data_IF_484124782964
#
_entry.id   IF_484124782964
#
_cell.length_a   1.000
_cell.length_b   1.000
_cell.length_c   1.000
_cell.angle_alpha   90.00
_cell.angle_beta   90.00
_cell.angle_gamma   90.00
#
_symmetry.space_group_name_H-M   'P 1'
#
loop_
_entity.id
_entity.type
_entity.pdbx_description
1 polymer ?
#
# COMPACT_ATOMS: atom_id res chain seq x y z
N UNK A 1 0.91 34.13 74.66
CA UNK A 1 1.24 34.45 73.14
C UNK A 1 1.63 32.77 73.15
N UNK A 2 0.47 32.35 72.82
CA UNK A 2 0.17 30.59 72.63
C UNK A 2 0.68 30.63 71.02
N UNK A 3 1.69 29.72 70.52
CA UNK A 3 1.58 29.20 69.29
C UNK A 3 1.22 27.80 69.41
N UNK A 4 0.29 27.78 68.09
CA UNK A 4 0.03 26.23 67.90
C UNK A 4 0.44 25.44 67.08
N UNK A 5 1.61 24.34 67.85
CA UNK A 5 1.81 23.37 66.69
C UNK A 5 0.64 22.79 65.66
N UNK A 6 0.35 22.27 64.55
CA UNK A 6 -0.14 21.76 63.83
C UNK A 6 0.87 20.35 63.31
N UNK A 7 0.49 19.02 63.60
CA UNK A 7 1.25 18.08 62.67
C UNK A 7 0.81 17.80 61.67
N UNK A 8 1.16 17.74 60.57
CA UNK A 8 1.12 17.30 59.35
C UNK A 8 1.55 16.05 59.15
N UNK A 9 0.68 14.97 59.06
CA UNK A 9 0.87 13.72 58.65
C UNK A 9 1.18 13.53 56.79
N UNK A 10 2.52 13.03 56.66
CA UNK A 10 2.94 12.79 55.30
C UNK A 10 2.12 11.40 54.55
N UNK A 11 1.28 12.14 53.87
CA UNK A 11 0.67 11.32 52.81
C UNK A 11 1.42 11.22 51.56
N UNK A 12 2.58 10.07 51.62
CA UNK A 12 2.76 9.51 49.70
C UNK A 12 1.92 9.11 49.28
N UNK A 13 1.54 10.24 48.38
CA UNK A 13 0.59 9.64 47.59
C UNK A 13 1.66 8.88 46.44
N UNK A 14 1.54 7.64 45.69
CA UNK A 14 2.54 6.66 45.09
C UNK A 14 1.99 7.46 43.77
N UNK A 15 2.71 8.04 42.90
CA UNK A 15 2.30 8.43 41.65
C UNK A 15 2.27 6.79 41.13
N UNK A 16 1.55 6.45 40.20
CA UNK A 16 1.07 5.00 39.80
C UNK A 16 2.53 5.45 38.06
N UNK A 17 3.74 4.87 37.94
CA UNK A 17 4.13 5.10 37.30
C UNK A 17 3.44 4.80 35.78
N UNK A 18 3.33 5.68 35.18
CA UNK A 18 2.77 5.52 33.16
C UNK A 18 3.71 4.99 32.79
N UNK A 19 3.18 3.25 32.40
CA UNK A 19 3.67 2.32 31.66
C UNK A 19 3.77 3.19 30.21
N UNK A 20 4.96 3.09 29.61
CA UNK A 20 4.98 3.91 27.96
C UNK A 20 3.89 3.14 27.12
N UNK A 21 3.06 3.44 27.14
CA UNK A 21 2.19 2.79 26.36
C UNK A 21 3.06 3.60 24.52
N UNK A 22 3.77 2.10 24.30
CA UNK A 22 4.23 1.70 23.01
C UNK A 22 3.36 3.01 21.92
N UNK A 23 3.65 3.46 21.10
CA UNK A 23 3.23 4.58 20.59
C UNK A 23 2.88 3.66 18.82
N UNK A 24 1.31 3.55 18.99
CA UNK A 24 1.31 2.66 17.78
C UNK A 24 2.09 2.92 16.79
N UNK A 25 2.75 2.26 16.16
CA UNK A 25 3.40 2.28 14.76
C UNK A 25 2.31 2.46 13.73
N UNK A 26 3.04 3.10 13.20
CA UNK A 26 1.83 4.11 12.33
C UNK A 26 1.30 3.20 11.05
N UNK A 27 0.42 2.69 10.92
CA UNK A 27 -0.29 1.27 9.69
C UNK A 27 0.98 1.73 7.97
N UNK A 28 1.48 0.71 7.84
CA UNK A 28 2.29 0.87 6.24
C UNK A 28 1.47 1.08 5.25
N UNK A 29 1.67 2.00 4.27
CA UNK A 29 0.85 1.89 2.58
C UNK A 29 0.67 0.74 2.26
N UNK A 30 0.20 0.51 1.12
CA UNK A 30 -0.27 -0.35 0.49
C UNK A 30 -0.03 0.25 -0.76
N UNK A 31 0.88 -0.28 -1.78
CA UNK A 31 0.84 -0.09 -3.00
C UNK A 31 0.72 -1.75 -4.16
N UNK A 32 0.50 -2.16 -5.37
CA UNK A 32 0.80 -3.42 -5.63
C UNK A 32 1.32 -3.72 -7.12
N UNK A 33 2.08 -4.40 -7.14
CA UNK A 33 2.72 -5.23 -8.46
C UNK A 33 1.69 -6.20 -9.08
N UNK A 34 1.08 -5.72 -10.24
CA UNK A 34 0.54 -6.43 -11.09
C UNK A 34 1.50 -7.94 -11.88
N UNK A 35 0.78 -8.78 -11.64
CA UNK A 35 1.44 -9.53 -11.97
C UNK A 35 1.46 -9.72 -13.63
N UNK A 36 2.37 -9.96 -14.40
CA UNK A 36 2.01 -9.66 -16.00
C UNK A 36 2.78 -10.51 -17.07
N UNK A 37 2.43 -10.91 -18.19
CA UNK A 37 2.74 -12.18 -19.16
C UNK A 37 3.44 -11.08 -19.95
N UNK A 38 3.54 -10.02 -20.33
CA UNK A 38 4.04 -9.39 -20.94
C UNK A 38 5.11 -8.12 -20.45
N UNK A 39 6.04 -8.40 -20.21
CA UNK A 39 7.24 -7.37 -19.81
C UNK A 39 6.96 -5.99 -20.47
N UNK A 40 7.03 -4.63 -19.90
CA UNK A 40 7.25 -3.91 -20.40
C UNK A 40 8.10 -3.46 -20.98
N UNK A 41 8.20 -2.58 -22.20
CA UNK A 41 9.75 -2.14 -22.71
C UNK A 41 10.74 -1.50 -22.04
N UNK A 42 11.82 -1.54 -21.36
CA UNK A 42 12.19 -0.64 -20.48
C UNK A 42 12.67 0.80 -21.41
N UNK A 43 12.24 1.68 -21.86
CA UNK A 43 12.20 3.24 -22.78
C UNK A 43 11.87 4.10 -22.46
N UNK A 44 11.05 4.24 -21.14
CA UNK A 44 10.75 5.65 -20.79
C UNK A 44 9.41 5.65 -21.26
N UNK A 45 9.17 4.93 -21.95
CA UNK A 45 7.32 5.72 -22.73
C UNK A 45 6.77 5.03 -21.71
N UNK A 46 5.42 5.40 -21.19
CA UNK A 46 4.88 5.04 -20.44
C UNK A 46 3.37 4.59 -20.75
N UNK A 47 3.18 4.06 -22.21
CA UNK A 47 1.96 3.64 -22.70
C UNK A 47 1.18 2.39 -22.72
N UNK A 48 2.34 1.51 -22.54
CA UNK A 48 2.20 -0.30 -21.92
C UNK A 48 1.44 -0.18 -20.32
N UNK A 49 1.85 1.01 -19.56
CA UNK A 49 1.17 0.74 -18.34
C UNK A 49 0.15 1.05 -18.02
N UNK A 50 -0.59 0.25 -16.82
CA UNK A 50 -1.88 0.14 -16.64
C UNK A 50 -2.40 0.95 -16.58
N UNK A 51 -3.92 2.11 -16.56
CA UNK A 51 -4.29 3.52 -16.42
C UNK A 51 -4.97 3.40 -14.87
N UNK A 52 -5.22 2.23 -14.27
CA UNK A 52 -5.36 1.83 -13.10
C UNK A 52 -4.03 1.41 -11.99
N UNK A 53 -4.31 1.28 -10.67
CA UNK A 53 -3.57 0.53 -9.92
C UNK A 53 -2.44 1.66 -9.40
N UNK A 54 -2.37 3.17 -9.70
CA UNK A 54 -1.31 3.42 -9.39
C UNK A 54 -1.20 4.14 -7.95
N UNK A 55 -0.11 4.19 -7.50
CA UNK A 55 0.24 5.24 -6.42
C UNK A 55 0.42 6.87 -6.90
N UNK A 56 0.36 7.61 -5.89
CA UNK A 56 -0.10 8.79 -6.21
C UNK A 56 1.04 9.86 -5.21
N UNK A 57 2.41 10.23 -5.28
CA UNK A 57 2.70 11.08 -4.45
C UNK A 57 3.06 12.62 -5.13
N UNK A 58 2.53 13.22 -4.46
CA UNK A 58 2.55 14.93 -4.32
C UNK A 58 2.23 15.50 -3.29
N UNK A 59 2.37 17.25 -3.17
CA UNK A 59 2.19 17.77 -2.13
C UNK A 59 0.53 17.31 -1.20
N UNK A 60 -0.66 16.67 -1.32
CA UNK A 60 -1.57 16.46 -0.85
C UNK A 60 -1.39 15.13 -0.88
N UNK A 61 -0.39 14.21 -0.99
CA UNK A 61 -0.60 12.31 -0.67
C UNK A 61 0.96 11.99 0.05
N UNK A 62 1.73 13.27 0.01
CA UNK A 62 3.26 12.36 0.70
C UNK A 62 2.90 12.64 2.33
N UNK A 63 3.73 11.66 2.93
CA UNK A 63 3.16 11.09 4.04
C UNK A 63 4.33 12.71 4.68
N UNK A 64 5.17 12.93 4.19
CA UNK A 64 6.23 13.83 4.82
C UNK A 64 7.02 14.67 3.57
N UNK A 65 7.08 16.23 3.78
CA UNK A 65 8.21 17.19 2.60
C UNK A 65 9.02 17.93 3.53
N UNK A 66 10.49 17.23 3.28
CA UNK A 66 11.24 18.74 3.30
C UNK A 66 11.40 19.76 2.39
N UNK A 67 11.35 20.94 2.82
CA UNK A 67 11.12 21.73 1.59
C UNK A 67 9.80 22.34 1.15
N UNK A 68 9.66 22.57 0.37
CA UNK A 68 8.52 23.44 0.15
C UNK A 68 8.42 22.98 -1.99
N UNK A 69 6.93 22.68 -2.25
CA UNK A 69 6.44 22.66 -3.16
C UNK A 69 5.32 23.34 -3.19
N UNK A 70 5.21 23.96 -4.59
CA UNK A 70 4.53 25.06 -5.05
C UNK A 70 2.89 24.70 -5.20
N UNK A 71 2.87 23.78 -6.34
CA UNK A 71 2.28 23.29 -6.72
C UNK A 71 2.18 21.25 -6.95
N UNK A 72 0.64 20.80 -7.48
CA UNK A 72 1.05 19.22 -7.68
C UNK A 72 1.95 19.29 -9.24
N UNK A 73 1.69 20.79 -10.02
CA UNK A 73 2.79 20.68 -11.28
C UNK A 73 4.68 21.29 -11.28
N UNK A 74 4.51 21.13 -10.01
CA UNK A 74 5.64 21.85 -9.35
C UNK A 74 6.56 20.22 -9.16
N UNK A 75 5.96 19.26 -8.04
CA UNK A 75 6.41 18.08 -8.01
C UNK A 75 5.25 17.30 -7.72
N UNK A 76 5.62 16.43 -8.73
CA UNK A 76 4.89 15.13 -7.99
C UNK A 76 4.79 14.01 -8.71
N UNK A 77 4.78 12.76 -8.57
CA UNK A 77 5.02 11.28 -9.16
C UNK A 77 3.60 10.39 -9.18
N UNK A 78 2.97 9.89 -10.41
CA UNK A 78 2.05 8.85 -10.48
C UNK A 78 2.71 7.64 -10.91
N UNK A 79 2.77 6.85 -9.92
CA UNK A 79 3.52 5.25 -10.28
C UNK A 79 2.51 4.05 -10.53
N UNK A 80 3.14 2.88 -10.91
CA UNK A 80 2.89 1.96 -11.58
C UNK A 80 3.68 0.59 -11.29
N UNK A 81 3.29 -0.50 -10.66
CA UNK A 81 4.31 -1.58 -10.52
C UNK A 81 3.30 -2.74 -11.42
N UNK A 82 4.55 -3.51 -12.17
CA UNK A 82 3.96 -4.98 -12.37
C UNK A 82 5.25 -5.88 -12.15
N UNK A 83 5.23 -7.14 -12.00
CA UNK A 83 6.10 -8.16 -12.06
C UNK A 83 5.95 -9.71 -12.50
N UNK A 84 6.44 -10.47 -13.06
CA UNK A 84 6.90 -11.35 -13.55
C UNK A 84 7.85 -12.38 -13.12
N UNK A 85 8.31 -13.82 -13.18
CA UNK A 85 8.80 -14.52 -12.36
C UNK A 85 10.39 -14.31 -12.35
N UNK A 86 10.85 -13.28 -13.34
CA UNK A 86 12.54 -12.63 -13.37
C UNK A 86 12.31 -11.75 -12.79
N UNK A 87 11.99 -10.78 -12.92
CA UNK A 87 12.11 -9.10 -12.65
C UNK A 87 10.44 -8.35 -12.00
N UNK A 88 10.77 -7.53 -11.33
CA UNK A 88 9.67 -6.71 -10.59
C UNK A 88 10.02 -4.98 -11.35
N UNK A 89 8.89 -4.76 -12.21
CA UNK A 89 9.13 -3.61 -12.74
C UNK A 89 8.20 -2.23 -12.47
N UNK A 90 9.01 -1.20 -12.12
CA UNK A 90 7.98 0.03 -11.20
C UNK A 90 8.29 1.20 -12.48
N UNK A 91 7.38 2.02 -12.75
CA UNK A 91 7.47 3.10 -14.07
C UNK A 91 6.65 4.34 -12.96
N UNK A 92 7.25 5.08 -13.10
CA UNK A 92 6.54 6.67 -12.62
C UNK A 92 6.52 7.79 -13.84
N UNK A 93 5.26 8.23 -13.97
CA UNK A 93 5.07 9.80 -14.63
C UNK A 93 5.25 10.88 -13.71
N UNK A 94 6.17 11.50 -13.75
CA UNK A 94 7.16 12.65 -13.34
C UNK A 94 6.20 14.26 -13.68
N UNK A 95 5.48 14.59 -12.80
CA UNK A 95 5.14 16.00 -13.13
C UNK A 95 6.50 16.89 -12.55
N UNK A 96 6.61 18.03 -13.42
CA UNK A 96 7.79 18.73 -13.16
C UNK A 96 7.78 19.66 -14.17
N UNK A 97 7.94 21.21 -13.41
CA UNK A 97 8.14 22.18 -14.47
C UNK A 97 9.70 22.61 -14.56
N UNK A 98 10.43 22.34 -14.07
CA UNK A 98 11.23 22.38 -14.25
C UNK A 98 12.62 21.70 -14.31
N UNK A 99 13.15 20.74 -15.31
CA UNK A 99 14.05 19.87 -15.08
C UNK A 99 15.50 20.05 -15.14
N UNK A 100 15.94 19.76 -14.15
CA UNK A 100 17.16 20.16 -13.56
C UNK A 100 18.23 18.81 -13.10
N UNK A 101 19.86 18.26 -13.67
CA UNK A 101 20.93 18.05 -13.80
C UNK A 101 22.05 17.64 -13.82
N UNK A 102 22.44 18.65 -13.15
CA UNK A 102 23.98 19.49 -13.13
C UNK A 102 24.44 19.35 -12.01
N UNK A 103 24.16 18.21 -10.67
CA UNK A 103 25.03 18.17 -9.70
C UNK A 103 25.82 16.56 -10.02
N UNK A 104 26.83 16.43 -9.03
CA UNK A 104 27.82 15.52 -9.40
C UNK A 104 27.06 13.89 -8.24
N UNK A 105 26.17 14.16 -7.62
CA UNK A 105 25.22 13.42 -6.47
C UNK A 105 24.01 13.50 -7.50
N UNK A 106 23.32 12.27 -7.43
CA UNK A 106 22.24 12.21 -7.76
C UNK A 106 21.09 12.95 -7.54
N UNK A 107 21.32 12.68 -6.14
CA UNK A 107 20.12 13.11 -4.76
C UNK A 107 20.13 14.46 -4.84
N UNK A 108 20.69 15.69 -5.39
CA UNK A 108 20.86 16.68 -5.43
C UNK A 108 20.00 17.66 -6.39
N UNK A 109 19.61 16.80 -7.34
CA UNK A 109 18.67 17.26 -8.41
C UNK A 109 17.65 16.30 -8.80
N UNK A 110 16.51 16.33 -9.62
CA UNK A 110 15.12 15.42 -9.93
C UNK A 110 15.69 14.17 -10.12
N UNK A 111 15.12 13.65 -9.07
CA UNK A 111 15.58 12.56 -9.40
C UNK A 111 14.33 11.68 -8.20
N UNK A 112 14.03 10.31 -8.76
CA UNK A 112 13.08 9.35 -8.06
C UNK A 112 13.58 8.76 -7.71
N UNK A 113 13.14 8.22 -5.92
CA UNK A 113 13.45 7.01 -5.25
C UNK A 113 12.51 6.18 -4.94
N UNK A 114 13.17 4.83 -4.98
CA UNK A 114 12.50 3.40 -4.95
C UNK A 114 12.96 2.78 -4.02
N UNK A 115 13.00 2.73 -2.69
CA UNK A 115 13.18 1.93 -2.04
C UNK A 115 12.77 1.16 -1.52
N UNK A 116 13.43 -0.42 -1.43
CA UNK A 116 13.12 -2.05 -1.18
C UNK A 116 13.68 -2.43 -0.38
N UNK A 117 12.95 -2.62 0.97
CA UNK A 117 13.35 -4.06 1.89
C UNK A 117 12.77 -5.14 1.02
N UNK A 118 14.04 -6.07 0.73
CA UNK A 118 13.36 -7.35 0.05
C UNK A 118 13.03 -8.44 0.48
N UNK A 119 13.18 -8.59 2.26
CA UNK A 119 12.70 -9.69 2.96
C UNK A 119 11.81 -8.94 3.66
N UNK A 120 11.47 -7.67 3.36
CA UNK A 120 10.30 -7.09 4.53
C UNK A 120 10.42 -7.73 6.52
N UNK A 121 11.99 -7.48 6.31
CA UNK A 121 12.39 -8.00 7.85
C UNK A 121 12.57 -6.66 8.55
N UNK A 122 12.93 -5.24 8.24
CA UNK A 122 13.18 -3.93 8.81
C UNK A 122 14.18 -3.80 8.88
N UNK A 123 14.92 -4.61 8.59
CA UNK A 123 16.24 -4.44 8.86
C UNK A 123 17.81 -3.88 7.71
N UNK A 124 17.62 -2.75 7.73
CA UNK A 124 18.58 -1.55 6.64
C UNK A 124 20.13 -2.35 6.01
N UNK A 125 20.44 -2.87 7.49
CA UNK A 125 22.52 -2.39 7.82
C UNK A 125 22.05 -3.99 8.46
N UNK A 126 23.29 -4.64 7.18
CA UNK A 126 23.43 -6.09 8.11
C UNK A 126 25.33 -6.05 8.41
N UNK A 127 25.25 -5.29 9.48
CA UNK A 127 26.81 -4.95 9.88
C UNK A 127 27.15 -3.64 9.84
N UNK A 128 28.28 -3.84 8.43
CA UNK A 128 28.11 -1.81 8.48
C UNK A 128 27.99 -1.83 7.07
N UNK A 129 27.71 -2.16 5.96
CA UNK A 129 26.68 -2.56 5.07
C UNK A 129 25.22 -2.66 4.87
N UNK A 130 24.72 -2.33 3.62
CA UNK A 130 23.12 -2.38 3.42
C UNK A 130 23.10 -3.55 3.56
N UNK A 131 21.79 -4.70 3.59
CA UNK A 131 21.42 -5.76 3.58
C UNK A 131 21.57 -5.90 2.34
N UNK A 132 21.66 -7.35 1.69
CA UNK A 132 22.02 -7.93 0.07
C UNK A 132 20.70 -7.52 -0.75
N UNK A 133 19.36 -7.67 0.18
CA UNK A 133 17.95 -7.31 0.02
C UNK A 133 17.43 -5.76 0.24
N UNK A 134 18.16 -5.13 0.21
CA UNK A 134 18.40 -3.62 0.41
C UNK A 134 18.44 -2.52 -0.30
N UNK A 135 17.78 -1.83 -1.40
CA UNK A 135 17.72 -1.22 -1.94
C UNK A 135 17.19 0.33 -2.17
N UNK A 136 17.82 1.35 -2.65
CA UNK A 136 17.54 2.66 -3.12
C UNK A 136 18.34 2.99 -3.91
N UNK A 137 16.87 2.55 -5.03
CA UNK A 137 16.76 2.76 -6.55
C UNK A 137 17.44 4.01 -6.98
N UNK A 138 17.88 5.13 -7.58
CA UNK A 138 17.35 6.59 -7.56
C UNK A 138 17.68 6.76 -9.48
N UNK A 139 16.38 7.20 -9.85
CA UNK A 139 16.50 7.35 -11.25
C UNK A 139 16.18 9.02 -11.59
N UNK A 140 17.11 9.48 -11.89
CA UNK A 140 17.15 11.17 -12.20
C UNK A 140 16.64 11.25 -13.66
N UNK A 141 16.15 12.45 -13.88
CA UNK A 141 15.80 12.93 -15.35
C UNK A 141 16.61 12.91 -16.28
N UNK A 142 17.82 12.56 -16.23
CA UNK A 142 18.88 12.25 -17.18
C UNK A 142 19.19 10.86 -17.85
N UNK A 143 18.52 9.91 -16.79
CA UNK A 143 18.45 8.42 -17.51
C UNK A 143 19.63 7.94 -16.79
N UNK A 144 20.30 8.69 -15.62
CA UNK A 144 21.21 8.31 -14.85
C UNK A 144 20.66 7.37 -13.44
N UNK A 145 21.30 6.18 -12.96
CA UNK A 145 20.46 4.95 -12.38
C UNK A 145 21.78 4.84 -11.09
N UNK A 146 21.32 5.02 -9.64
CA UNK A 146 22.37 4.32 -8.73
C UNK A 146 21.13 3.37 -8.28
N UNK A 147 22.30 2.43 -7.34
CA UNK A 147 21.13 1.29 -6.08
C UNK A 147 22.52 1.94 -4.71
N UNK A 148 21.67 2.51 -3.61
CA UNK A 148 22.36 3.18 -2.56
C UNK A 148 23.85 4.23 -2.88
N UNK A 149 23.84 4.92 -3.68
CA UNK A 149 24.43 5.60 -4.46
C UNK A 149 25.88 5.06 -5.28
N UNK A 150 25.54 3.83 -5.69
CA UNK A 150 26.53 2.95 -5.72
C UNK A 150 25.79 2.54 -7.68
N UNK A 151 26.64 2.00 -8.40
CA UNK A 151 26.21 1.39 -9.86
C UNK A 151 25.73 0.34 -9.70
N UNK A 152 24.26 0.34 -10.01
CA UNK A 152 24.04 -0.61 -10.56
C UNK A 152 23.97 -2.00 -11.21
N UNK A 153 23.81 -3.21 -10.40
CA UNK A 153 24.15 -4.45 -10.88
C UNK A 153 23.49 -5.14 -12.22
N UNK A 154 24.48 -5.85 -12.73
CA UNK A 154 23.97 -6.19 -14.49
C UNK A 154 22.28 -6.60 -14.12
N UNK A 155 21.81 -5.99 -14.96
CA UNK A 155 20.41 -6.45 -15.52
C UNK A 155 19.08 -5.66 -14.68
N UNK A 156 19.80 -4.79 -14.03
CA UNK A 156 19.08 -3.27 -13.02
C UNK A 156 18.86 -2.88 -14.35
N UNK A 157 17.84 -2.38 -15.15
CA UNK A 157 17.90 -1.46 -16.10
C UNK A 157 16.83 -0.34 -16.12
N UNK A 158 17.26 0.96 -16.10
CA UNK A 158 16.51 2.20 -15.74
C UNK A 158 16.60 2.73 -17.11
N UNK A 159 15.18 3.47 -17.33
CA UNK A 159 15.22 4.48 -18.88
C UNK A 159 14.59 6.14 -18.12
N UNK A 160 14.36 6.75 -18.91
CA UNK A 160 13.81 8.25 -19.17
C UNK A 160 13.49 8.66 -19.96
N UNK A 161 12.21 8.96 -19.96
CA UNK A 161 11.88 9.66 -21.62
C UNK A 161 10.62 10.80 -21.15
N UNK A 162 11.09 11.60 -22.42
CA UNK A 162 10.27 13.11 -22.13
C UNK A 162 8.87 12.85 -22.01
N UNK A 163 8.03 13.70 -21.21
CA UNK A 163 6.36 13.42 -21.01
C UNK A 163 6.44 14.97 -21.15
N UNK A 164 5.21 15.44 -21.46
CA UNK A 164 4.42 16.77 -22.12
C UNK A 164 4.50 17.68 -20.62
N UNK A 165 4.35 17.27 -19.31
CA UNK A 165 4.30 17.78 -17.93
C UNK A 165 5.36 17.39 -17.02
N UNK A 166 6.61 16.83 -17.75
CA UNK A 166 7.69 16.31 -16.84
C UNK A 166 8.27 15.07 -17.58
N UNK A 167 8.85 13.83 -16.83
CA UNK A 167 9.14 12.90 -17.74
C UNK A 167 8.54 11.81 -16.97
N UNK A 168 8.81 10.66 -17.73
CA UNK A 168 8.57 9.43 -17.91
C UNK A 168 9.40 8.41 -17.10
N UNK A 169 9.44 7.49 -16.11
CA UNK A 169 10.77 6.66 -15.78
C UNK A 169 10.12 5.20 -15.78
N UNK A 170 11.12 4.50 -16.44
CA UNK A 170 10.72 2.89 -15.94
C UNK A 170 12.49 2.22 -15.20
N UNK A 171 11.93 1.46 -14.64
CA UNK A 171 12.55 0.33 -14.26
C UNK A 171 12.61 -1.08 -13.90
N UNK A 172 13.82 -1.44 -14.17
CA UNK A 172 13.49 -3.37 -14.24
C UNK A 172 14.16 -3.14 -12.97
N UNK A 173 13.79 -4.39 -12.01
CA UNK A 173 14.89 -4.98 -11.25
C UNK A 173 14.60 -6.26 -11.10
N UNK A 174 15.81 -7.25 -11.39
CA UNK A 174 15.66 -8.45 -11.20
C UNK A 174 15.43 -9.07 -9.98
N UNK A 175 14.95 -10.20 -10.06
CA UNK A 175 14.19 -10.82 -8.65
C UNK A 175 14.82 -11.22 -7.78
N UNK A 176 16.60 -11.58 -8.61
CA UNK A 176 17.86 -12.05 -7.47
C UNK A 176 18.36 -10.89 -6.59
N UNK A 177 17.95 -9.54 -7.15
CA UNK A 177 18.24 -8.07 -6.06
C UNK A 177 17.49 -8.28 -4.85
N UNK A 178 16.05 -8.86 -4.95
CA UNK A 178 15.47 -9.25 -3.29
C UNK A 178 16.17 -10.02 -2.38
N UNK A 179 16.93 -11.02 -2.41
CA UNK A 179 17.37 -11.77 -1.66
C UNK A 179 16.20 -12.71 -0.89
N UNK A 180 15.28 -12.38 -1.42
CA UNK A 180 14.05 -13.36 -0.57
C UNK A 180 13.17 -14.26 -1.51
N UNK A 181 13.97 -15.02 -2.11
CA UNK A 181 13.59 -16.41 -3.25
C UNK A 181 13.12 -15.21 -4.17
N UNK A 182 12.28 -16.61 -4.74
CA UNK A 182 11.28 -16.35 -6.41
C UNK A 182 10.41 -15.14 -5.62
N UNK A 183 9.88 -14.34 -6.68
CA UNK A 183 8.74 -13.61 -6.65
C UNK A 183 7.35 -14.65 -6.63
N UNK A 184 6.54 -14.36 -5.92
CA UNK A 184 5.56 -15.09 -6.09
C UNK A 184 4.29 -14.40 -5.41
N UNK A 185 2.91 -14.47 -5.76
CA UNK A 185 1.76 -13.71 -5.39
C UNK A 185 1.35 -14.32 -4.02
N UNK A 186 0.64 -13.07 -3.53
CA UNK A 186 0.99 -12.86 -2.36
C UNK A 186 2.13 -11.95 -1.41
N UNK A 187 3.81 -12.57 -2.35
CA UNK A 187 4.58 -11.76 -1.67
C UNK A 187 4.24 -10.38 -1.40
N UNK A 188 5.06 -10.09 -0.29
CA UNK A 188 5.20 -8.75 0.35
C UNK A 188 6.69 -8.53 0.72
N UNK A 189 7.09 -7.17 -0.06
CA UNK A 189 8.22 -6.40 -0.23
C UNK A 189 7.95 -4.81 0.78
N UNK A 190 8.71 -4.71 1.44
CA UNK A 190 8.94 -2.90 1.81
C UNK A 190 9.34 -2.29 0.95
N UNK A 191 7.96 -1.20 1.04
CA UNK A 191 8.35 0.21 -0.26
C UNK A 191 8.26 1.51 0.32
N UNK A 192 9.70 2.24 -0.17
CA UNK A 192 8.78 3.57 -0.39
C UNK A 192 8.91 4.11 -1.34
N UNK A 193 8.39 5.31 -1.73
CA UNK A 193 8.60 6.00 -2.93
C UNK A 193 9.34 7.79 -2.41
N UNK A 194 10.35 8.00 -2.83
CA UNK A 194 10.57 9.11 -2.88
C UNK A 194 10.60 10.28 -3.99
N UNK A 195 10.43 11.34 -3.59
CA UNK A 195 10.66 12.55 -5.14
C UNK A 195 11.96 13.55 -4.57
N UNK A 196 12.74 13.98 -5.14
CA UNK A 196 13.74 14.98 -5.34
C UNK A 196 13.20 16.25 -6.78
N UNK A 197 13.46 17.41 -5.44
CA UNK A 197 12.52 18.35 -7.03
C UNK A 197 14.17 19.43 -6.67
N UNK A 198 14.32 19.74 -7.96
CA UNK A 198 15.54 20.83 -7.77
C UNK A 198 15.07 22.31 -8.83
N UNK A 199 14.68 23.28 -8.50
CA UNK A 199 14.34 24.25 -9.65
C UNK A 199 15.55 24.97 -9.65
N UNK A 200 16.43 25.07 -9.03
CA UNK A 200 17.39 26.29 -9.18
C UNK A 200 18.84 25.78 -9.93
N UNK A 201 19.31 25.09 -9.48
CA UNK A 201 20.47 24.13 -9.83
C UNK A 201 21.28 24.52 -9.01
N UNK A 202 20.99 23.92 -7.97
CA UNK A 202 21.44 24.49 -6.38
C UNK A 202 21.38 23.02 -6.53
N UNK A 203 21.06 22.86 -4.77
CA UNK A 203 20.56 21.15 -4.47
C UNK A 203 18.87 21.44 -3.71
N UNK A 204 18.70 19.89 -3.49
CA UNK A 204 17.57 19.57 -3.29
C UNK A 204 16.42 20.94 -3.04
N UNK A 205 15.87 21.52 -3.57
CA UNK A 205 14.50 22.46 -2.84
C UNK A 205 13.37 21.58 -2.13
N UNK A 206 13.05 20.52 -2.52
CA UNK A 206 11.86 19.69 -2.48
C UNK A 206 12.63 18.00 -1.75
N UNK A 207 11.89 17.56 -1.27
CA UNK A 207 11.96 15.78 -0.93
C UNK A 207 10.70 15.54 -0.25
N UNK A 208 10.16 14.59 -1.22
CA UNK A 208 8.79 14.29 -0.26
C UNK A 208 9.04 12.76 -0.36
N UNK A 209 8.27 12.36 0.41
CA UNK A 209 8.08 11.01 0.80
C UNK A 209 7.11 10.24 0.69
N UNK A 210 6.67 9.49 0.43
CA UNK A 210 5.13 8.40 0.37
C UNK A 210 4.83 7.78 1.91
N UNK A 211 6.03 7.40 2.35
CA UNK A 211 5.86 7.30 3.64
C UNK A 211 6.93 7.29 4.54
N UNK A 212 6.58 7.20 5.73
CA UNK A 212 7.79 8.08 6.58
C UNK A 212 8.55 9.28 6.48
N UNK A 213 10.06 9.59 7.19
CA UNK A 213 10.65 10.76 6.73
C UNK A 213 12.29 10.21 5.64
N UNK A 214 12.08 9.06 5.25
CA UNK A 214 13.54 8.84 4.51
C UNK A 214 13.17 7.71 3.62
N UNK A 215 13.62 7.94 2.59
CA UNK A 215 14.00 6.16 1.38
C UNK A 215 15.10 5.70 1.62
N UNK A 216 16.17 6.10 2.47
CA UNK A 216 17.75 5.77 2.59
C UNK A 216 17.82 5.12 3.92
N UNK A 217 16.90 5.28 5.23
CA UNK A 217 17.00 4.36 6.24
C UNK A 217 15.72 4.33 6.85
N UNK A 218 15.45 3.60 7.89
CA UNK A 218 13.99 2.78 8.52
C UNK A 218 13.15 2.57 7.45
N UNK A 219 13.55 1.05 7.47
CA UNK A 219 12.53 0.18 6.68
C UNK A 219 11.28 0.00 7.27
N UNK A 220 11.69 -0.41 8.56
CA UNK A 220 10.30 -0.46 9.39
C UNK A 220 9.22 0.76 9.55
N UNK A 221 9.51 2.05 8.90
CA UNK A 221 7.95 3.01 8.61
C UNK A 221 7.96 3.03 6.87
N UNK A 222 8.45 2.27 5.74
CA UNK A 222 7.88 1.52 4.66
C UNK A 222 6.94 1.17 4.68
N UNK A 223 5.83 1.36 3.56
CA UNK A 223 5.03 0.83 3.22
C UNK A 223 4.77 -0.57 2.27
N UNK A 224 4.00 -0.95 2.46
CA UNK A 224 3.73 -2.70 1.89
C UNK A 224 4.24 -2.68 0.13
N UNK A 225 4.54 -3.03 -0.24
CA UNK A 225 4.02 -3.77 -2.21
C UNK A 225 4.41 -5.03 -1.88
N UNK A 226 2.48 -5.11 -2.32
CA UNK A 226 2.36 -6.30 -2.56
C UNK A 226 2.47 -7.24 -3.61
N UNK A 227 2.74 -8.51 -4.11
CA UNK A 227 3.16 -8.74 -5.48
C UNK A 227 1.57 -9.62 -5.68
N UNK A 228 0.86 -8.93 -6.54
CA UNK A 228 -0.54 -9.19 -6.56
C UNK A 228 -0.88 -10.39 -7.98
N UNK A 229 -1.44 -11.03 -8.27
CA UNK A 229 -1.55 -12.25 -9.35
C UNK A 229 -3.06 -12.57 -9.56
N UNK A 230 -4.55 -11.79 -10.27
CA UNK A 230 -5.91 -11.89 -10.23
C UNK A 230 -5.86 -13.29 -10.81
N UNK A 231 -4.84 -13.89 -11.15
CA UNK A 231 -5.24 -15.07 -11.75
C UNK A 231 -5.74 -16.45 -10.74
N UNK A 232 -4.47 -16.40 -9.26
CA UNK A 232 -4.71 -17.08 -8.45
C UNK A 232 -5.52 -16.42 -7.46
N UNK A 233 -6.92 -17.46 -7.82
CA UNK A 233 -8.16 -17.25 -6.49
C UNK A 233 -7.03 -18.37 -5.57
N UNK A 234 -6.97 -17.80 -4.13
CA UNK A 234 -6.34 -19.12 -3.73
C UNK A 234 -6.88 -20.02 -2.84
N UNK A 235 -6.50 -21.34 -3.16
CA UNK A 235 -6.54 -22.37 -3.04
C UNK A 235 -7.08 -23.25 -2.35
N UNK A 236 -8.28 -23.39 -1.37
CA UNK A 236 -8.74 -24.17 -0.32
C UNK A 236 -7.52 -25.49 -0.12
N UNK A 237 -6.64 -25.15 0.72
CA UNK A 237 -5.76 -27.06 1.02
C UNK A 237 -6.72 -27.54 1.42
N UNK A 238 -6.66 -28.77 1.19
CA UNK A 238 -7.26 -29.78 1.20
C UNK A 238 -7.91 -29.93 2.93
N UNK A 239 -8.79 -29.99 3.19
CA UNK A 239 -9.31 -30.67 4.62
C UNK A 239 -8.73 -31.72 4.87
N UNK A 240 -8.44 -32.08 5.67
CA UNK A 240 -7.80 -33.34 6.68
C UNK A 240 -8.97 -33.87 6.69
N UNK A 241 -9.10 -35.11 6.24
CA UNK A 241 -10.11 -36.03 6.31
C UNK A 241 -11.02 -36.30 7.63
N UNK A 242 -11.47 -36.11 8.31
CA UNK A 242 -12.16 -36.52 9.64
C UNK A 242 -12.16 -37.86 9.83
N UNK A 243 -11.56 -38.12 11.29
CA UNK A 243 -11.33 -39.86 11.24
C UNK A 243 -13.20 -39.84 11.51
N UNK A 244 -13.49 -40.87 11.34
CA UNK A 244 -15.05 -41.42 11.67
C UNK A 244 -15.01 -41.23 13.84
N UNK A 245 -15.66 -40.55 14.29
CA UNK A 245 -15.79 -40.36 15.55
C UNK A 245 -17.26 -40.68 16.31
N UNK A 246 -16.23 -42.53 17.29
CA UNK A 246 -17.98 -42.98 17.72
C UNK A 246 -19.31 -42.37 18.29
N UNK A 247 -19.64 -43.13 17.66
CA UNK A 247 -21.51 -42.84 17.83
C UNK A 247 -21.55 -42.44 19.30
N UNK A 248 -21.98 -40.94 20.09
CA UNK A 248 -22.57 -41.31 21.16
C UNK A 248 -24.22 -41.29 22.04
N UNK A 249 -24.51 -42.15 22.73
CA UNK A 249 -25.59 -42.20 23.50
C UNK A 249 -26.43 -40.90 23.90
N UNK A 250 -27.56 -40.73 23.60
CA UNK A 250 -28.17 -39.48 23.40
C UNK A 250 -28.12 -38.73 25.18
N UNK A 251 -27.21 -37.82 25.58
CA UNK A 251 -27.52 -37.37 26.60
C UNK A 251 -28.44 -35.84 27.17
N UNK A 252 -28.68 -35.90 28.01
CA UNK A 252 -30.27 -34.54 28.51
C UNK A 252 -29.56 -33.52 27.63
N UNK A 253 -30.60 -32.83 27.60
CA UNK A 253 -30.79 -31.70 27.01
C UNK A 253 -30.51 -30.53 27.78
N UNK A 254 -29.24 -29.96 26.77
CA UNK A 254 -27.99 -29.09 27.19
C UNK A 254 -29.21 -27.32 27.84
N UNK A 255 -28.51 -26.99 28.99
CA UNK A 255 -28.60 -25.38 29.22
C UNK A 255 -28.25 -24.77 28.11
N UNK A 256 -28.88 -23.65 27.54
CA UNK A 256 -28.19 -22.63 26.55
C UNK A 256 -26.74 -22.43 26.73
N UNK A 257 -26.34 -22.75 25.71
CA UNK A 257 -24.95 -22.17 25.24
C UNK A 257 -24.49 -21.01 25.47
N UNK A 258 -23.46 -20.26 26.25
CA UNK A 258 -23.38 -18.54 26.07
C UNK A 258 -22.96 -18.32 24.60
N UNK A 259 -24.32 -17.58 23.73
CA UNK A 259 -24.36 -17.28 22.29
C UNK A 259 -22.50 -17.08 22.32
N UNK A 260 -21.72 -16.78 20.93
CA UNK A 260 -20.40 -17.03 21.38
C UNK A 260 -20.61 -15.65 20.27
N UNK A 261 -19.98 -14.46 20.27
CA UNK A 261 -20.42 -12.93 19.64
C UNK A 261 -18.72 -12.43 19.70
N UNK A 262 -18.37 -12.10 18.39
CA UNK A 262 -17.08 -11.05 18.15
C UNK A 262 -17.03 -9.93 18.66
N UNK A 263 -16.09 -9.40 19.57
CA UNK A 263 -16.43 -7.87 20.32
C UNK A 263 -16.19 -7.06 19.09
N UNK A 264 -17.21 -6.42 18.51
CA UNK A 264 -17.32 -5.11 17.36
C UNK A 264 -17.15 -4.16 17.96
N UNK A 265 -16.60 -4.14 19.34
CA UNK A 265 -17.04 -2.91 20.19
C UNK A 265 -15.27 -1.83 20.17
N UNK A 266 -14.65 -2.81 20.00
CA UNK A 266 -12.70 -2.34 19.76
C UNK A 266 -12.88 -2.64 18.02
N UNK A 267 -13.48 -2.90 17.38
CA UNK A 267 -12.91 -3.19 16.22
C UNK A 267 -11.87 -1.90 15.31
N UNK A 268 -11.36 -1.97 14.92
CA UNK A 268 -10.05 -0.67 14.16
C UNK A 268 -10.70 -0.35 12.79
N UNK A 269 -10.92 0.66 12.51
CA UNK A 269 -11.06 0.95 11.49
C UNK A 269 -10.20 0.29 9.91
N UNK A 270 -10.93 0.34 9.15
CA UNK A 270 -9.73 0.14 7.89
C UNK A 270 -10.25 0.15 6.46
N UNK A 271 -10.22 1.21 5.82
CA UNK A 271 -10.07 1.37 4.49
C UNK A 271 -9.85 0.52 3.21
N UNK A 272 -10.27 0.64 2.25
CA UNK A 272 -9.97 0.44 0.91
C UNK A 272 -8.36 0.88 0.72
N UNK A 273 -7.37 0.11 0.43
CA UNK A 273 -6.14 0.17 0.33
C UNK A 273 -5.35 1.03 0.75
N UNK A 274 -5.63 0.66 2.20
CA UNK A 274 -4.89 0.18 3.77
C UNK A 274 -4.29 -0.76 3.69
N UNK A 275 -3.40 -0.91 4.66
CA UNK A 275 -2.63 -2.38 5.21
C UNK A 275 -2.76 -1.96 6.96
N UNK A 276 -2.92 -2.45 7.47
CA UNK A 276 -2.28 -2.64 9.13
C UNK A 276 -1.80 -3.59 9.81
N UNK A 277 -0.96 -3.46 11.05
CA UNK A 277 0.04 -4.11 11.84
C UNK A 277 -1.01 -4.69 12.95
N UNK A 278 -1.25 -5.97 13.10
CA UNK A 278 -1.40 -6.46 14.43
C UNK A 278 -1.00 -7.47 15.04
N UNK A 279 -1.25 -7.66 16.04
CA UNK A 279 -1.35 -9.22 16.91
C UNK A 279 -1.93 -9.55 17.83
N UNK A 280 -2.21 -11.30 17.44
CA UNK A 280 -3.20 -11.67 18.15
C UNK A 280 -3.22 -12.22 19.52
N UNK A 281 -1.92 -12.05 20.06
CA UNK A 281 -1.25 -12.70 20.86
C UNK A 281 -1.88 -11.67 21.95
N UNK A 282 -2.59 -12.11 23.23
CA UNK A 282 -3.09 -11.14 24.42
C UNK A 282 -4.20 -10.39 23.91
N UNK A 283 -4.83 -10.55 22.63
CA UNK A 283 -5.97 -10.50 22.06
C UNK A 283 -7.36 -11.16 23.25
N UNK A 284 -8.79 -10.77 23.16
CA UNK A 284 -9.67 -11.46 23.91
C UNK A 284 -10.36 -12.42 22.80
N UNK A 285 -10.64 -13.54 23.33
CA UNK A 285 -10.68 -15.48 22.69
C UNK A 285 -12.13 -15.05 22.95
N UNK A 286 -13.01 -15.36 22.06
CA UNK A 286 -14.57 -15.12 22.08
C UNK A 286 -14.91 -15.95 21.35
N UNK A 287 -14.86 -16.72 20.38
CA UNK A 287 -15.13 -17.20 19.41
C UNK A 287 -14.58 -18.26 18.52
N UNK A 288 -14.97 -19.62 19.03
CA UNK A 288 -14.09 -20.85 18.45
C UNK A 288 -14.72 -21.02 17.27
N UNK A 289 -15.19 -20.69 16.22
CA UNK A 289 -16.53 -21.50 15.15
C UNK A 289 -16.77 -20.60 14.30
N UNK A 290 -17.28 -20.34 13.39
CA UNK A 290 -17.34 -19.68 12.12
C UNK A 290 -18.19 -20.36 11.17
N UNK A 291 -19.85 -20.34 10.90
CA UNK A 291 -20.99 -21.08 10.51
C UNK A 291 -20.09 -21.24 8.92
N UNK A 292 -19.25 -20.46 7.89
CA UNK A 292 -18.69 -20.52 6.85
C UNK A 292 -17.06 -21.48 6.85
N UNK A 293 -16.92 -21.83 8.11
CA UNK A 293 -15.59 -22.86 8.25
C UNK A 293 -16.15 -23.62 9.32
N UNK A 294 -16.67 -24.64 9.06
CA UNK A 294 -17.23 -25.32 10.36
C UNK A 294 -16.20 -26.34 10.61
N UNK A 295 -15.24 -27.03 10.24
CA UNK A 295 -14.25 -27.58 10.41
C UNK A 295 -13.13 -27.09 10.75
N UNK A 296 -12.88 -25.89 10.87
CA UNK A 296 -11.54 -24.92 12.13
C UNK A 296 -11.53 -24.49 12.90
N UNK A 297 -10.98 -25.22 13.66
CA UNK A 297 -11.10 -24.92 15.17
C UNK A 297 -10.30 -23.21 15.67
N UNK A 298 -11.07 -22.04 15.43
CA UNK A 298 -10.58 -20.67 15.37
C UNK A 298 -10.16 -20.43 17.05
N UNK A 299 -9.80 -21.70 18.11
CA UNK A 299 -9.92 -21.45 19.65
C UNK A 299 -8.78 -20.29 19.61
N UNK A 300 -7.85 -20.00 18.58
CA UNK A 300 -7.23 -19.09 19.35
C UNK A 300 -7.96 -17.18 19.71
N UNK A 301 -7.48 -16.15 19.79
CA UNK A 301 -7.56 -14.85 20.34
C UNK A 301 -7.78 -14.50 19.25
N UNK A 302 -8.72 -13.34 19.00
CA UNK A 302 -9.15 -12.50 17.71
C UNK A 302 -8.93 -11.36 17.60
N UNK A 303 -8.62 -10.65 16.78
CA UNK A 303 -8.18 -9.29 16.06
C UNK A 303 -9.34 -8.79 15.19
N UNK A 304 -10.05 -7.72 15.40
CA UNK A 304 -10.76 -7.28 14.18
C UNK A 304 -11.11 -5.95 13.93
N UNK A 305 -11.21 -5.67 12.61
CA UNK A 305 -11.38 -4.73 11.90
C UNK A 305 -12.85 -4.24 11.44
N UNK A 306 -13.04 -3.19 11.17
CA UNK A 306 -14.44 -2.30 10.54
C UNK A 306 -13.97 -1.81 8.55
N UNK A 307 -14.09 -2.69 8.14
CA UNK A 307 -14.37 -2.42 6.47
C UNK A 307 -15.27 -1.76 6.40
N UNK A 308 -14.90 -0.61 5.62
CA UNK A 308 -16.55 0.58 5.03
C UNK A 308 -16.34 0.26 3.52
N UNK A 309 -16.65 -0.73 3.36
CA UNK A 309 -16.76 -1.45 1.79
C UNK A 309 -17.34 -0.05 0.87
N UNK A 310 -16.75 0.38 -0.88
CA UNK A 310 -17.27 1.52 -1.51
C UNK A 310 -18.33 0.84 -2.09
N UNK A 311 -18.05 -0.87 -2.45
CA UNK A 311 -19.71 -0.98 -3.59
C UNK A 311 -19.29 -1.33 -4.63
N UNK A 312 -19.06 -2.56 -4.63
CA UNK A 312 -19.61 -2.49 -6.68
C UNK A 312 -18.00 -3.01 -7.13
N UNK A 313 -17.45 -3.26 -5.70
CA UNK A 313 -15.93 -3.46 -6.56
C UNK A 313 -15.63 -5.17 -5.77
N UNK A 314 -14.57 -5.70 -6.42
CA UNK A 314 -13.43 -6.81 -5.35
C UNK A 314 -13.24 -6.43 -4.48
N UNK A 315 -13.42 -6.79 -3.23
CA UNK A 315 -12.57 -6.72 -2.24
C UNK A 315 -11.31 -7.81 -1.75
N UNK A 316 -10.29 -7.85 -1.71
CA UNK A 316 -9.31 -8.89 -1.47
C UNK A 316 -8.68 -8.48 -0.10
N UNK A 317 -8.70 -9.47 0.93
CA UNK A 317 -8.21 -8.81 2.29
C UNK A 317 -6.62 -10.04 2.20
N UNK A 318 -5.62 -9.83 2.71
CA UNK A 318 -4.82 -10.55 2.91
C UNK A 318 -4.05 -10.61 4.10
N UNK A 319 -3.09 -11.91 4.35
CA UNK A 319 -2.44 -11.71 5.61
C UNK A 319 -0.68 -12.20 5.30
N UNK A 320 -0.17 -11.02 6.09
CA UNK A 320 1.40 -11.02 5.82
C UNK A 320 2.25 -11.31 6.63
N UNK A 321 3.63 -11.54 6.67
CA UNK A 321 4.37 -11.47 7.70
C UNK A 321 3.89 -12.70 8.80
N UNK A 322 3.44 -13.87 8.71
CA UNK A 322 2.44 -14.77 9.62
C UNK A 322 3.76 -15.59 10.67
N UNK A 323 3.48 -15.65 11.36
CA UNK A 323 4.79 -16.81 11.98
C UNK A 323 3.68 -17.78 12.77
N UNK A 324 2.86 -17.85 12.72
CA UNK A 324 1.69 -18.54 13.58
C UNK A 324 0.30 -19.03 12.21
N UNK A 325 -0.43 -19.72 12.40
CA UNK A 325 -1.39 -20.16 11.58
C UNK A 325 -2.68 -18.97 12.06
N UNK A 326 -2.59 -17.96 10.82
CA UNK A 326 -3.86 -16.75 11.26
C UNK A 326 -4.34 -16.96 10.62
N UNK A 327 -6.02 -17.09 10.55
CA UNK A 327 -7.13 -17.43 9.43
C UNK A 327 -7.65 -16.02 8.96
N UNK A 328 -8.90 -16.02 8.01
CA UNK A 328 -9.10 -14.48 7.68
C UNK A 328 -10.58 -14.92 7.56
N UNK A 329 -11.53 -14.06 8.34
CA UNK A 329 -12.89 -14.19 8.28
C UNK A 329 -13.50 -13.08 7.90
N UNK A 330 -14.95 -12.78 7.07
CA UNK A 330 -15.43 -11.76 7.21
C UNK A 330 -16.63 -11.90 7.39
N UNK A 331 -17.66 -10.81 8.08
CA UNK A 331 -18.94 -11.65 8.97
C UNK A 331 -19.58 -9.94 8.41
N UNK A 332 -20.66 -10.07 8.58
CA UNK A 332 -21.34 -8.91 8.19
C UNK A 332 -22.07 -8.01 9.69
N UNK A 333 -22.44 -8.89 10.86
CA UNK A 333 -22.66 -8.17 12.11
C UNK A 333 -21.45 -8.99 13.37
N UNK A 334 -21.73 -9.11 14.66
CA UNK A 334 -21.03 -9.72 15.42
C UNK A 334 -21.14 -11.24 15.82
N UNK A 335 -22.27 -11.94 15.14
CA UNK A 335 -22.45 -13.35 15.32
C UNK A 335 -21.46 -14.07 14.13
N UNK A 336 -21.02 -14.84 14.70
CA UNK A 336 -20.15 -16.02 13.99
C UNK A 336 -21.48 -16.42 12.88
N UNK A 337 -22.14 -16.77 13.06
CA UNK A 337 -22.92 -17.29 11.90
C UNK A 337 -23.21 -16.63 10.99
N UNK A 338 -23.03 -14.78 10.94
CA UNK A 338 -22.52 -13.82 10.12
C UNK A 338 -21.56 -13.93 9.07
N UNK A 339 -20.86 -15.10 9.37
CA UNK A 339 -19.94 -15.17 8.43
C UNK A 339 -20.04 -15.29 7.09
N UNK A 340 -19.76 -14.79 5.95
CA UNK A 340 -20.03 -14.46 4.30
C UNK A 340 -18.87 -14.90 3.50
N UNK A 341 -17.75 -14.94 3.99
CA UNK A 341 -16.24 -15.52 3.42
C UNK A 341 -15.14 -15.70 4.37
N UNK A 342 -14.11 -16.51 4.74
CA UNK A 342 -13.01 -17.05 4.67
C UNK A 342 -11.80 -17.20 4.14
N UNK A 343 -11.08 -17.52 4.61
CA UNK A 343 -9.47 -18.10 4.12
C UNK A 343 -8.47 -18.21 5.03
N UNK A 344 -7.44 -18.89 4.61
CA UNK A 344 -6.05 -19.11 5.38
C UNK A 344 -5.29 -17.79 5.49
N UNK A 345 -4.51 -17.61 4.52
CA UNK A 345 -3.83 -15.95 4.58
C UNK A 345 -5.02 -15.28 3.58
N UNK A 346 -5.66 -15.19 3.41
CA UNK A 346 -6.42 -14.20 2.62
C UNK A 346 -7.91 -14.84 1.78
N UNK A 347 -8.62 -13.14 1.68
CA UNK A 347 -9.91 -13.88 1.22
C UNK A 347 -10.39 -12.72 0.26
N UNK A 348 -11.40 -13.29 -0.86
CA UNK A 348 -11.81 -12.10 -1.91
C UNK A 348 -13.04 -12.23 -2.25
N UNK A 349 -13.65 -11.23 -2.04
CA UNK A 349 -15.12 -10.79 -1.83
C UNK A 349 -15.70 -10.05 -3.35
N UNK A 350 -15.62 -10.67 -4.51
CA UNK A 350 -16.21 -10.43 -5.86
C UNK A 350 -17.52 -9.42 -6.03
N UNK A 351 -17.45 -7.97 -5.69
CA UNK A 351 -18.03 -7.08 -6.37
C UNK A 351 -19.09 -7.29 -5.36
N UNK A 352 -18.35 -6.79 -4.00
CA UNK A 352 -19.30 -6.72 -2.71
C UNK A 352 -19.68 -5.32 -2.65
N UNK A 353 -21.45 -5.38 -1.95
CA UNK A 353 -21.93 -4.44 -2.06
C UNK A 353 -21.59 -3.50 -0.61
N UNK A 354 -21.93 -1.88 -1.01
CA UNK A 354 -21.85 -0.76 -0.12
C UNK A 354 -21.78 -1.11 1.01
N UNK A 355 -21.10 -1.11 2.16
CA UNK A 355 -21.47 -1.58 3.57
C UNK A 355 -20.03 -1.43 4.46
N UNK A 356 -20.74 -1.67 5.73
CA UNK A 356 -19.93 -2.15 7.05
C UNK A 356 -19.78 -3.39 7.25
N UNK A 357 -18.52 -4.17 7.02
CA UNK A 357 -18.17 -5.33 7.10
C UNK A 357 -17.27 -5.74 8.32
N UNK A 358 -17.48 -6.51 8.89
CA UNK A 358 -15.86 -6.93 9.89
C UNK A 358 -15.01 -7.86 8.97
N UNK A 359 -13.76 -8.04 8.94
CA UNK A 359 -12.53 -8.61 8.81
C UNK A 359 -12.08 -8.93 10.47
N UNK A 360 -11.88 -10.91 10.80
CA UNK A 360 -11.43 -11.13 11.74
C UNK A 360 -10.56 -12.02 11.64
N UNK A 361 -9.36 -11.69 12.21
CA UNK A 361 -8.30 -12.64 12.19
C UNK A 361 -8.07 -13.10 13.37
N UNK A 362 -8.46 -14.48 13.17
CA UNK A 362 -8.16 -15.56 14.63
C UNK A 362 -7.20 -17.18 13.83
N UNK A 363 -6.97 -17.20 15.28
CA UNK A 363 -5.75 -18.44 15.19
C UNK A 363 -6.73 -19.39 15.08
N UNK A 364 -6.00 -20.31 14.43
CA UNK A 364 -6.25 -22.31 14.56
C UNK A 364 -5.63 -22.65 15.38
N UNK A 365 -6.45 -23.78 16.22
CA UNK A 365 -5.93 -24.57 17.16
C UNK A 365 -5.09 -23.87 18.27
N UNK A 366 -5.45 -22.58 18.41
CA UNK A 366 -4.92 -21.91 19.80
C UNK A 366 -3.73 -21.11 19.17
N UNK A 367 -3.87 -20.94 18.27
CA UNK A 367 -2.54 -19.84 17.54
C UNK A 367 -2.71 -18.44 18.14
N UNK A 368 -1.15 -17.88 17.98
CA UNK A 368 -1.37 -16.70 18.25
C UNK A 368 -0.22 -15.55 18.00
N UNK A 369 -0.33 -14.70 17.07
CA UNK A 369 1.15 -13.86 16.85
C UNK A 369 0.83 -12.85 15.80
N UNK A 370 1.70 -12.35 15.30
CA UNK A 370 1.82 -10.62 14.53
C UNK A 370 1.46 -11.24 13.68
N UNK A 371 0.96 -10.13 12.18
CA UNK A 371 0.71 -10.25 11.06
C UNK A 371 0.37 -8.78 10.84
N UNK A 372 0.77 -9.09 9.40
CA UNK A 372 -0.02 -7.78 8.86
C UNK A 372 -1.73 -7.86 8.00
N UNK A 373 -2.06 -7.08 7.82
CA UNK A 373 -3.46 -7.10 7.04
C UNK A 373 -3.39 -5.95 5.78
N UNK A 374 -3.58 -6.51 4.54
CA UNK A 374 -3.54 -5.80 3.18
C UNK A 374 -5.07 -5.81 3.02
N UNK A 375 -5.85 -4.44 2.59
CA UNK A 375 -7.06 -4.61 2.21
C UNK A 375 -6.87 -4.09 0.79
N UNK A 376 -7.49 -4.36 -0.39
CA UNK A 376 -7.20 -4.04 -1.50
C UNK A 376 -8.67 -4.06 -2.01
N UNK A 377 -8.86 -3.19 -3.19
CA UNK A 377 -10.09 -2.73 -3.62
C UNK A 377 -9.83 -1.95 -4.65
N UNK A 378 -9.54 -2.95 -5.97
CA UNK A 378 -9.12 -2.10 -7.38
C UNK A 378 -10.25 -1.19 -7.67
N UNK A 379 -10.29 0.20 -7.08
CA UNK A 379 -10.95 1.20 -7.98
C UNK A 379 -11.12 0.98 -8.93
N UNK A 380 -11.92 0.29 -10.18
CA UNK A 380 -11.90 1.41 -11.10
C UNK A 380 -11.69 2.60 -11.46
N UNK A 381 -10.84 3.09 -11.82
CA UNK A 381 -10.68 4.26 -12.44
C UNK A 381 -12.02 4.99 -12.73
N UNK A 382 -12.72 5.71 -11.44
CA UNK A 382 -14.17 6.32 -12.07
C UNK A 382 -14.37 7.15 -13.66
N UNK A 383 -14.65 6.88 -14.47
CA UNK A 383 -14.42 7.18 -15.75
C UNK A 383 -14.64 8.92 -15.68
N UNK A 384 -13.44 9.12 -15.39
CA UNK A 384 -13.39 11.00 -15.44
C UNK A 384 -13.74 11.61 -16.41
N UNK A 385 -14.74 12.26 -16.00
CA UNK A 385 -16.02 12.97 -17.02
C UNK A 385 -14.95 13.61 -17.92
N UNK A 386 -15.20 12.82 -19.44
CA UNK A 386 -14.29 13.15 -20.22
C UNK A 386 -14.83 14.76 -20.59
N UNK A 387 -14.22 15.26 -20.37
CA UNK A 387 -13.85 17.17 -20.98
C UNK A 387 -15.41 17.28 -22.39
N UNK A 388 -16.66 17.84 -21.73
CA UNK A 388 -17.81 17.64 -22.83
C UNK A 388 -16.93 18.28 -23.46
N UNK A 389 -16.99 17.71 -25.07
CA UNK A 389 -16.67 18.59 -26.22
C UNK A 389 -17.44 19.77 -26.17
N UNK A 390 -16.64 20.76 -25.83
CA UNK A 390 -16.74 22.36 -26.10
C UNK A 390 -16.59 22.23 -27.48
N UNK A 391 -18.48 22.47 -27.69
CA UNK A 391 -18.39 22.94 -29.51
C UNK A 391 -17.74 23.93 -29.68
N UNK A 392 -16.84 23.66 -30.69
CA UNK A 392 -16.04 24.62 -31.43
C UNK A 392 -16.83 25.03 -32.00
N UNK A 393 -16.90 26.99 -31.78
CA UNK A 393 -17.82 27.76 -32.49
C UNK A 393 -17.42 27.88 -34.18
N UNK A 394 -18.22 26.91 -34.86
CA UNK A 394 -18.32 27.28 -35.99
C UNK A 394 -17.66 28.30 -36.77
N UNK A 395 -16.40 28.53 -37.69
CA UNK A 395 -15.56 29.63 -38.04
C UNK A 395 -16.65 30.40 -38.95
N UNK A 396 -17.12 31.15 -38.21
CA UNK A 396 -17.94 32.47 -39.75
C UNK A 396 -17.57 32.52 -40.90
N UNK A 397 -18.19 32.27 -41.92
CA UNK A 397 -17.62 32.16 -43.36
C UNK A 397 -17.05 33.51 -43.26
N UNK A 398 -15.40 33.79 -44.35
CA UNK A 398 -14.54 34.85 -44.39
C UNK A 398 -15.62 35.65 -45.14
N UNK A 399 -15.78 36.93 -45.52
CA UNK A 399 -16.36 38.01 -46.10
C UNK A 399 -15.87 37.82 -47.22
N UNK A 400 -16.09 36.98 -48.65
CA UNK A 400 -15.26 37.46 -50.11
C UNK A 400 -15.45 38.92 -49.94
N UNK A 401 -13.94 39.52 -50.13
CA UNK A 401 -14.05 40.96 -50.52
C UNK A 401 -14.19 40.46 -52.04
N UNK A 402 -15.06 40.98 -52.80
CA UNK A 402 -15.06 40.96 -54.42
C UNK A 402 -14.20 42.66 -54.39
N UNK A 403 -13.04 42.21 -55.62
CA UNK A 403 -12.64 43.17 -55.72
C UNK A 403 -12.95 43.95 -57.10
N UNK A 404 -14.14 45.26 -57.18
CA UNK A 404 -14.33 45.97 -58.46
C UNK A 404 -13.51 46.54 -59.22
N UNK A 405 -12.94 46.62 -60.48
CA UNK A 405 -11.99 47.08 -61.22
C UNK A 405 -12.58 48.21 -61.21
N UNK A 406 -11.60 49.80 -60.73
CA UNK A 406 -12.20 51.01 -61.65
C UNK A 406 -12.07 50.75 -62.87
N UNK A 407 -13.27 51.46 -63.09
CA UNK A 407 -13.70 52.06 -64.44
C UNK A 407 -13.33 53.13 -64.71
N UNK A 408 -12.15 53.64 -65.22
CA UNK A 408 -11.82 54.97 -65.46
C UNK A 408 -12.73 55.67 -66.52
N UNK A 409 -13.60 56.64 -66.52
CA UNK A 409 -13.87 57.85 -67.57
C UNK A 409 -13.46 58.95 -67.56
N UNK A 410 -12.26 59.53 -68.00
CA UNK A 410 -11.97 61.20 -68.06
C UNK A 410 -12.91 61.35 -69.76
N UNK A 411 -13.59 62.56 -69.27
CA UNK A 411 -13.54 63.93 -69.20
C UNK A 411 -14.72 64.34 -68.57
#
# INVERSE_FOLDING_TARGET
MVATISLLLLGQSRVAGSSPELTPTPAPGLFHAYRTANPPQIDGNLREWPGSGALNLNMNTAFSISGAVSSVADAGATCWSQWDDAALYVACAVQDDTLIADSVHIWEDDTVELAFDGRNDDIRFCGSSFCPDDHKYEVRVDGAVRDNDEPVAAGVIGAVGAQPAGYGLELRIPAAQFDAGPLVAGMTLGFNLGLIDDDDGGGTDAHLFWRGYSTYSQPENFGDLVLFDPAVTPTATPTATATPTPTRTPTPTASPTPVQTIDTGAAMPIDCDEAAVGNTAGAVDNVDWYACAPGWPETGPENVYLLSAPGGVTVDALLGGLTEDLDLFVLTDASPSSCIAYGDSSVSLPNLPAGEYYLVIDGFDGAAGPYRLNVWCPLDPSPQASPTPTTTATPLPALLRLYLPLVSSRP
#
